data_IF_590745146404
#
_entry.id   IF_590745146404
#
_cell.length_a   1.000
_cell.length_b   1.000
_cell.length_c   1.000
_cell.angle_alpha   90.00
_cell.angle_beta   90.00
_cell.angle_gamma   90.00
#
_symmetry.space_group_name_H-M   'P 1'
#
loop_
_entity.id
_entity.type
_entity.pdbx_description
1 polymer ?
#
# COMPACT_ATOMS: atom_id res chain seq x y z
N UNK A 1 -15.57 0.22 10.26
CA UNK A 1 -16.30 -1.12 11.01
C UNK A 1 -14.83 -1.51 12.30
N UNK A 2 -15.15 -2.08 13.39
CA UNK A 2 -14.11 -2.12 13.81
C UNK A 2 -14.84 -3.56 15.09
N UNK A 3 -13.93 -4.93 14.75
CA UNK A 3 -14.25 -5.74 15.80
C UNK A 3 -13.49 -5.80 17.26
N UNK A 4 -14.05 -7.11 17.40
CA UNK A 4 -13.62 -7.28 19.08
C UNK A 4 -12.01 -7.84 18.56
N UNK A 5 -11.26 -7.55 19.47
CA UNK A 5 -9.44 -7.92 19.50
C UNK A 5 -9.61 -9.72 19.44
N UNK A 6 -9.31 -10.02 18.60
CA UNK A 6 -8.82 -11.81 17.92
C UNK A 6 -10.05 -12.27 16.92
N UNK A 7 -10.65 -11.16 16.45
CA UNK A 7 -11.47 -11.57 15.17
C UNK A 7 -10.73 -11.55 13.97
N UNK A 8 -11.35 -12.75 13.13
CA UNK A 8 -10.53 -13.51 11.89
C UNK A 8 -10.81 -11.91 10.68
N UNK A 9 -9.08 -11.48 10.44
CA UNK A 9 -9.05 -10.48 10.08
C UNK A 9 -9.97 -10.26 8.48
N UNK A 10 -10.26 -11.59 7.29
CA UNK A 10 -11.23 -12.40 6.51
C UNK A 10 -12.42 -11.36 6.98
N UNK A 11 -12.58 -12.26 7.87
CA UNK A 11 -14.11 -12.05 8.05
C UNK A 11 -14.72 -10.85 8.66
N UNK A 12 -13.62 -9.55 9.48
CA UNK A 12 -13.75 -8.11 8.96
C UNK A 12 -13.81 -7.51 7.67
N UNK A 13 -13.18 -7.80 7.42
CA UNK A 13 -13.18 -7.70 5.85
C UNK A 13 -14.49 -7.74 4.50
N UNK A 14 -14.87 -9.04 5.30
CA UNK A 14 -16.25 -9.74 4.36
C UNK A 14 -17.44 -8.50 4.93
N UNK A 15 -17.67 -8.78 6.20
CA UNK A 15 -18.63 -7.57 6.87
C UNK A 15 -18.77 -6.68 6.49
N UNK A 16 -17.18 -5.81 6.65
CA UNK A 16 -17.19 -4.23 6.23
C UNK A 16 -17.82 -4.16 4.97
N UNK A 17 -17.36 -4.70 3.71
CA UNK A 17 -17.82 -4.43 2.78
C UNK A 17 -19.13 -4.73 2.14
N UNK A 18 -19.97 -5.78 2.40
CA UNK A 18 -21.66 -6.38 2.65
C UNK A 18 -22.26 -5.24 3.62
N UNK A 19 -21.30 -4.40 4.46
CA UNK A 19 -22.33 -3.14 5.10
C UNK A 19 -21.66 -1.97 4.01
N UNK A 20 -20.80 -1.81 3.69
CA UNK A 20 -20.73 -1.01 2.64
C UNK A 20 -21.82 -0.81 1.49
N UNK A 21 -21.85 -2.13 0.94
CA UNK A 21 -22.80 -2.56 -0.12
C UNK A 21 -24.06 -2.48 0.49
N UNK A 22 -25.09 -2.29 1.05
CA UNK A 22 -25.84 -2.20 1.41
C UNK A 22 -26.44 -0.82 2.05
N UNK A 23 -25.11 0.19 2.29
CA UNK A 23 -25.45 0.97 2.92
C UNK A 23 -25.47 1.89 1.31
N UNK A 24 -24.83 1.63 0.72
CA UNK A 24 -24.71 2.69 -0.70
C UNK A 24 -23.33 3.26 -0.52
N UNK A 25 -22.14 2.81 0.19
CA UNK A 25 -21.02 3.48 0.39
C UNK A 25 -20.14 3.24 -1.48
N UNK A 26 -19.43 4.73 -1.31
CA UNK A 26 -18.91 5.14 -2.61
C UNK A 26 -17.33 4.66 -2.18
N UNK A 27 -16.72 4.56 -1.16
CA UNK A 27 -15.67 4.19 -1.12
C UNK A 27 -15.65 3.57 0.35
N UNK A 28 -14.68 2.66 -0.08
CA UNK A 28 -14.03 1.57 1.35
C UNK A 28 -12.70 1.26 1.48
N UNK A 29 -11.88 1.62 2.39
CA UNK A 29 -10.83 1.27 2.64
C UNK A 29 -10.47 0.29 4.04
N UNK A 30 -9.44 -0.93 3.91
CA UNK A 30 -9.77 -1.77 4.36
C UNK A 30 -8.08 -1.61 5.03
N UNK A 31 -7.95 -1.30 6.08
CA UNK A 31 -6.74 -0.97 6.00
C UNK A 31 -6.07 -2.60 6.97
N UNK A 32 -4.59 -3.07 6.88
CA UNK A 32 -4.49 -4.23 6.65
C UNK A 32 -2.76 -4.45 7.62
N UNK A 33 -2.83 -5.44 8.43
CA UNK A 33 -1.66 -5.12 9.13
C UNK A 33 -0.36 -5.69 8.34
N UNK A 34 0.57 -4.91 8.69
CA UNK A 34 1.89 -4.62 7.42
C UNK A 34 3.09 -5.26 8.36
N UNK A 35 3.21 -5.46 9.57
CA UNK A 35 4.10 -6.19 10.12
C UNK A 35 4.62 -7.88 9.89
N UNK A 36 5.90 -7.85 8.99
CA UNK A 36 6.06 -9.19 8.96
C UNK A 36 6.72 -9.99 9.92
N UNK A 37 6.45 -10.25 10.85
CA UNK A 37 6.83 -10.69 12.16
C UNK A 37 6.60 -12.95 11.72
N UNK A 38 5.73 -12.69 11.13
CA UNK A 38 5.47 -14.19 10.65
C UNK A 38 4.97 -13.67 9.02
N UNK A 39 5.80 -13.42 8.15
CA UNK A 39 5.87 -13.64 7.00
C UNK A 39 4.91 -14.57 6.16
N UNK A 40 5.29 -15.58 6.02
CA UNK A 40 3.71 -16.54 5.55
C UNK A 40 2.23 -16.23 6.01
N UNK A 41 2.40 -16.51 7.05
CA UNK A 41 0.98 -16.37 7.93
C UNK A 41 0.38 -14.71 7.12
N UNK A 42 1.29 -13.87 7.27
CA UNK A 42 0.76 -12.03 6.36
C UNK A 42 -0.06 -13.06 5.21
N UNK A 43 1.10 -13.26 4.38
CA UNK A 43 0.84 -13.15 3.33
C UNK A 43 -1.08 -14.49 2.79
N UNK A 44 -0.58 -15.31 3.60
CA UNK A 44 -1.81 -16.01 3.48
C UNK A 44 -2.80 -15.11 4.44
N UNK A 45 -2.95 -14.35 5.24
CA UNK A 45 -4.31 -13.80 5.81
C UNK A 45 -4.27 -12.73 4.18
N UNK A 46 -3.71 -12.13 4.02
CA UNK A 46 -3.44 -11.08 2.86
C UNK A 46 -4.67 -11.62 1.66
N UNK A 47 -4.22 -12.65 1.40
CA UNK A 47 -4.26 -13.39 -0.27
C UNK A 47 -5.84 -13.56 0.37
N UNK A 48 -6.25 -14.41 1.14
CA UNK A 48 -7.66 -14.90 2.47
C UNK A 48 -8.67 -13.28 1.97
N UNK A 49 -8.17 -12.35 2.53
CA UNK A 49 -8.79 -11.19 2.55
C UNK A 49 -9.17 -10.69 1.34
N UNK A 50 -8.10 -11.04 0.18
CA UNK A 50 -8.29 -10.14 -1.38
C UNK A 50 -9.43 -11.19 -1.42
N UNK A 51 -9.65 -13.08 -1.29
CA UNK A 51 -10.08 -13.40 -1.91
C UNK A 51 -11.72 -13.69 -1.63
N UNK A 52 -11.73 -13.23 -0.15
CA UNK A 52 -13.23 -12.89 0.46
C UNK A 52 -13.83 -11.53 -0.34
N UNK A 53 -13.32 -10.79 -0.12
CA UNK A 53 -13.76 -9.46 -1.07
C UNK A 53 -14.30 -9.92 -2.25
N UNK A 54 -14.19 -10.81 -3.00
CA UNK A 54 -14.10 -11.06 -4.42
C UNK A 54 -15.92 -11.59 -4.25
N UNK A 55 -16.12 -12.28 -3.25
CA UNK A 55 -17.30 -13.18 -2.94
C UNK A 55 -18.11 -11.69 -2.74
N UNK A 56 -18.10 -10.88 -2.12
CA UNK A 56 -18.75 -9.63 -1.89
C UNK A 56 -19.45 -8.54 -3.12
N UNK A 57 -18.33 -7.89 -3.59
CA UNK A 57 -17.99 -7.57 -5.16
C UNK A 57 -17.28 -8.28 -6.45
N UNK A 58 -17.63 -8.52 -7.12
CA UNK A 58 -16.57 -9.75 -8.08
C UNK A 58 -15.59 -9.06 -8.48
N UNK A 59 -15.37 -7.87 -8.60
CA UNK A 59 -14.25 -6.96 -8.72
C UNK A 59 -12.90 -6.14 -7.85
N UNK A 60 -13.78 -6.57 -6.77
CA UNK A 60 -12.71 -6.04 -5.67
C UNK A 60 -11.65 -7.20 -5.38
N UNK A 61 -10.39 -6.08 -4.66
CA UNK A 61 -10.61 -4.93 -4.67
C UNK A 61 -10.11 -4.31 -6.00
N UNK A 62 -10.37 -2.93 -6.34
CA UNK A 62 -10.30 -2.10 -7.13
C UNK A 62 -8.73 -1.40 -7.19
N UNK A 63 -8.74 -1.34 -5.97
CA UNK A 63 -7.02 -1.37 -5.87
C UNK A 63 -6.59 -1.66 -4.30
N UNK A 64 -5.18 -2.04 -4.78
CA UNK A 64 -4.33 -2.75 -3.39
C UNK A 64 -3.28 -2.18 -3.51
N UNK A 65 -3.34 -0.44 -2.80
CA UNK A 65 -2.18 0.37 -2.41
C UNK A 65 -1.39 -0.30 -1.61
N UNK A 66 0.12 -0.47 -2.02
CA UNK A 66 0.86 -0.69 -0.91
C UNK A 66 2.15 0.12 -0.17
N UNK A 67 1.85 0.16 0.98
CA UNK A 67 3.01 1.80 1.57
C UNK A 67 4.19 0.99 1.93
N UNK A 68 5.11 1.92 1.56
CA UNK A 68 6.73 1.53 2.07
C UNK A 68 6.98 2.63 2.55
N UNK A 69 7.67 2.33 3.68
CA UNK A 69 8.90 3.45 3.89
C UNK A 69 9.83 3.01 3.50
N UNK A 70 10.24 4.66 2.50
CA UNK A 70 11.66 4.86 1.78
C UNK A 70 12.71 4.95 2.94
N UNK A 71 12.76 4.84 3.92
CA UNK A 71 13.97 5.19 4.79
C UNK A 71 14.34 3.44 5.07
N UNK A 72 14.03 2.41 4.91
CA UNK A 72 14.56 1.36 4.83
C UNK A 72 15.03 0.31 4.01
N UNK A 73 15.96 1.38 3.15
CA UNK A 73 16.38 0.94 1.44
C UNK A 73 16.04 -0.69 0.68
N UNK A 74 17.28 -1.31 0.91
CA UNK A 74 16.89 -3.09 0.32
C UNK A 74 15.51 -3.67 1.21
N UNK A 75 15.10 -3.35 2.21
CA UNK A 75 13.97 -4.07 2.58
C UNK A 75 12.86 -3.56 2.25
N UNK A 76 12.60 -2.35 1.77
CA UNK A 76 11.83 -2.18 0.75
C UNK A 76 11.36 -2.83 -0.12
N UNK A 77 12.38 -3.31 -1.25
CA UNK A 77 12.35 -4.29 -2.17
C UNK A 77 11.74 -5.61 -1.79
N UNK A 78 12.22 -5.97 -0.91
CA UNK A 78 11.79 -7.46 -0.28
C UNK A 78 10.15 -7.01 0.28
N UNK A 79 9.69 -6.12 0.95
CA UNK A 79 9.03 -6.31 1.00
C UNK A 79 8.00 -5.86 -0.13
N UNK A 80 8.05 -4.76 -0.70
CA UNK A 80 7.04 -4.69 -2.18
C UNK A 80 7.10 -6.23 -2.78
N UNK A 81 8.29 -7.05 -2.93
CA UNK A 81 8.18 -8.67 -3.65
C UNK A 81 7.19 -9.17 -3.10
N UNK A 82 7.34 -9.71 -1.91
CA UNK A 82 6.40 -10.21 -1.17
C UNK A 82 4.52 -9.82 -1.07
N UNK A 83 4.26 -8.76 -0.45
CA UNK A 83 3.32 -8.17 -0.90
C UNK A 83 2.57 -8.08 -2.32
N UNK A 84 3.36 -7.85 -3.55
CA UNK A 84 2.74 -8.03 -4.77
C UNK A 84 2.42 -9.66 -4.69
N UNK A 85 3.48 -10.65 -4.96
CA UNK A 85 3.04 -11.84 -5.25
C UNK A 85 1.68 -12.17 -4.65
N UNK A 86 1.63 -11.73 -2.72
CA UNK A 86 0.38 -12.47 -2.49
C UNK A 86 -0.74 -11.57 -3.00
N UNK A 87 -0.92 -10.16 -2.95
CA UNK A 87 -2.16 -9.39 -3.38
C UNK A 87 -2.35 -8.85 -4.66
N UNK A 88 -1.27 -9.27 -5.45
CA UNK A 88 -1.39 -8.44 -7.04
C UNK A 88 -1.28 -6.50 -6.57
N UNK A 89 -0.12 -6.40 -6.04
CA UNK A 89 -0.24 -4.65 -5.78
C UNK A 89 -0.34 -3.94 -7.39
N UNK A 90 -1.29 -2.94 -7.54
CA UNK A 90 -1.70 -1.74 -8.38
C UNK A 90 -1.19 -0.85 -8.07
N UNK A 91 -1.04 -0.25 -6.95
CA UNK A 91 -0.38 1.17 -6.64
C UNK A 91 0.42 1.33 -5.70
N UNK A 92 1.25 1.99 -5.63
CA UNK A 92 2.46 2.31 -4.16
C UNK A 92 2.15 4.03 -3.95
N UNK A 93 2.66 4.11 -2.68
CA UNK A 93 2.86 4.88 -1.48
C UNK A 93 4.19 5.25 -0.76
N UNK A 94 4.52 5.93 -1.49
CA UNK A 94 6.44 5.64 -0.71
C UNK A 94 6.45 6.71 0.41
N UNK A 95 6.63 6.64 1.67
CA UNK A 95 6.34 7.52 3.21
C UNK A 95 7.93 8.14 3.39
N UNK A 96 8.42 9.19 4.12
CA UNK A 96 9.91 9.39 4.73
C UNK A 96 11.02 9.17 3.92
N UNK A 97 10.25 10.14 3.13
CA UNK A 97 11.01 10.57 1.85
C UNK A 97 11.66 11.82 2.20
N UNK A 98 11.03 12.64 3.14
CA UNK A 98 11.24 14.10 4.32
C UNK A 98 13.10 13.68 4.08
N UNK A 99 13.78 12.86 4.45
CA UNK A 99 15.41 12.43 5.00
C UNK A 99 16.03 12.49 3.46
N UNK A 100 17.07 13.25 3.26
CA UNK A 100 17.92 12.90 2.62
C UNK A 100 18.22 11.22 1.68
N UNK A 101 18.93 11.40 0.26
CA UNK A 101 19.14 10.33 -0.84
C UNK A 101 17.65 9.09 -0.79
N UNK A 102 16.79 9.17 -0.72
CA UNK A 102 15.89 8.06 -0.21
C UNK A 102 15.09 8.07 -1.60
N UNK A 103 15.17 8.79 -2.58
CA UNK A 103 14.50 8.98 -3.77
C UNK A 103 14.71 7.97 -4.98
N UNK A 104 15.97 6.99 -4.24
CA UNK A 104 16.32 6.22 -5.06
C UNK A 104 15.80 4.87 -5.07
N UNK A 105 15.19 5.10 -4.14
CA UNK A 105 14.60 3.50 -3.20
C UNK A 105 13.02 3.73 -4.63
N UNK A 106 12.63 4.35 -4.93
CA UNK A 106 11.04 5.08 -5.30
C UNK A 106 11.60 4.76 -6.97
N UNK A 107 12.64 4.91 -7.64
CA UNK A 107 13.13 4.88 -8.51
C UNK A 107 13.13 2.82 -9.05
N UNK A 108 13.80 2.70 -8.60
CA UNK A 108 14.39 0.96 -8.44
C UNK A 108 13.22 0.36 -7.72
N UNK A 109 12.13 0.46 -7.14
CA UNK A 109 10.95 -0.31 -7.08
C UNK A 109 10.01 -0.17 -7.76
N UNK A 110 9.99 1.11 -8.41
CA UNK A 110 8.91 1.73 -9.69
C UNK A 110 9.43 0.76 -11.08
N UNK A 111 10.80 0.92 -11.02
CA UNK A 111 11.76 -0.10 -12.32
C UNK A 111 11.50 -1.46 -12.07
N UNK A 112 11.44 -2.13 -10.77
CA UNK A 112 11.90 -3.29 -10.96
C UNK A 112 9.84 -4.04 -11.05
N UNK A 113 9.63 -3.49 -10.69
CA UNK A 113 8.20 -3.74 -10.36
C UNK A 113 6.95 -3.68 -11.14
N UNK A 114 7.05 -2.69 -12.18
CA UNK A 114 6.68 -1.64 -12.86
C UNK A 114 4.83 -1.34 -12.53
N UNK A 115 5.25 -1.20 -11.11
CA UNK A 115 3.91 -0.71 -10.61
C UNK A 115 4.15 0.28 -9.80
N UNK A 116 2.86 1.69 -10.12
CA UNK A 116 3.40 3.45 -10.25
C UNK A 116 2.81 3.91 -8.66
N UNK A 117 4.05 4.71 -8.62
CA UNK A 117 3.89 5.30 -7.91
C UNK A 117 2.44 6.35 -7.81
N UNK A 118 1.41 6.54 -6.47
CA UNK A 118 0.76 7.55 -6.92
C UNK A 118 0.92 8.66 -5.90
N UNK A 119 1.47 8.11 -4.80
CA UNK A 119 1.81 9.23 -3.20
C UNK A 119 3.31 8.64 -2.73
N UNK A 120 3.49 9.86 -2.49
CA UNK A 120 4.84 10.23 -1.79
C UNK A 120 4.59 10.96 -0.23
N UNK A 121 5.16 10.83 0.89
CA UNK A 121 4.94 11.26 2.34
C UNK A 121 6.46 11.80 2.90
N UNK A 122 6.32 13.03 3.22
CA UNK A 122 7.33 13.92 2.95
C UNK A 122 7.31 14.15 4.59
N UNK A 123 6.72 14.11 5.23
CA UNK A 123 6.21 13.94 6.63
C UNK A 123 5.57 13.49 7.48
N UNK A 124 4.44 14.07 9.16
CA UNK A 124 3.70 13.53 9.21
C UNK A 124 2.77 14.15 9.14
N UNK A 125 2.77 15.23 8.87
CA UNK A 125 0.97 15.84 8.55
C UNK A 125 0.35 15.40 7.66
N UNK A 126 -0.88 15.64 7.46
CA UNK A 126 -1.89 15.24 6.26
C UNK A 126 -1.69 16.10 5.02
N UNK A 127 -1.34 17.01 5.39
CA UNK A 127 -0.95 17.78 4.45
C UNK A 127 0.59 17.25 3.80
N UNK A 128 1.13 16.77 3.98
CA UNK A 128 2.48 15.74 3.60
C UNK A 128 3.01 14.34 2.77
N UNK A 129 1.17 14.13 2.94
CA UNK A 129 0.95 13.16 1.91
C UNK A 129 0.60 13.91 0.63
N UNK A 130 1.57 13.97 -0.72
CA UNK A 130 1.22 14.36 -1.52
C UNK A 130 1.15 13.40 -2.91
N UNK A 131 0.18 14.02 -4.46
CA UNK A 131 0.26 12.82 -5.31
C UNK A 131 1.14 13.03 -5.74
N UNK A 132 1.72 11.64 -6.14
CA UNK A 132 3.36 11.80 -6.94
C UNK A 132 2.95 12.62 -8.17
N UNK A 133 4.48 13.12 -8.56
CA UNK A 133 4.31 14.26 -9.96
C UNK A 133 5.67 13.39 -10.23
N UNK A 134 5.33 13.04 -11.53
CA UNK A 134 7.38 12.23 -11.75
C UNK A 134 8.17 13.21 -12.55
N UNK A 135 7.74 14.77 -12.78
CA UNK A 135 8.44 15.28 -13.31
C UNK A 135 9.07 16.16 -12.27
N UNK A 136 8.47 16.62 -11.33
CA UNK A 136 9.25 17.52 -9.98
C UNK A 136 9.59 16.81 -9.19
N UNK A 137 9.23 15.33 -8.91
CA UNK A 137 10.34 14.58 -8.08
C UNK A 137 11.93 14.25 -8.97
N UNK A 138 11.72 13.67 -10.08
CA UNK A 138 13.05 13.95 -11.05
C UNK A 138 13.27 14.83 -10.75
N UNK A 139 13.18 16.00 -11.08
CA UNK A 139 13.90 17.22 -11.05
C UNK A 139 14.15 17.60 -9.33
N UNK A 140 13.71 17.05 -8.60
CA UNK A 140 14.04 17.18 -7.08
C UNK A 140 15.46 16.39 -6.79
N UNK A 141 15.43 15.75 -7.67
CA UNK A 141 16.49 14.09 -7.63
C UNK A 141 17.72 14.98 -7.75
N UNK A 142 17.56 15.67 -9.39
CA UNK A 142 19.01 15.72 -10.13
C UNK A 142 19.00 17.57 -10.08
N UNK A 143 17.75 18.32 -9.94
CA UNK A 143 18.23 19.81 -9.93
C UNK A 143 18.51 20.38 -8.89
N UNK A 144 19.09 20.04 -8.14
CA UNK A 144 19.93 20.92 -6.88
C UNK A 144 21.44 21.43 -7.34
N UNK A 145 21.51 21.43 -8.65
CA UNK A 145 22.67 21.90 -9.14
C UNK A 145 22.88 22.48 -10.27
N UNK A 146 22.28 23.73 -10.72
CA UNK A 146 22.21 24.53 -11.26
C UNK A 146 22.55 26.24 -11.14
#
# INVERSE_FOLDING_TARGET
IKQKMGADPASVAFDTLSSAVANNADVVIIDTAGRLHNKVGLMNELTKIKNVMKKVVSDAPNEVLLVLDGSTGQNAFEQAKQFTLATEVTAMAVTKLDGTAKGGVVIGISDQFKIPVKYIGLGEGIEDLQVFRKKEFVDSLFGGNA
#
